data_IF_079748068460
#
_entry.id   IF_079748068460
#
_cell.length_a   1.000
_cell.length_b   1.000
_cell.length_c   1.000
_cell.angle_alpha   90.00
_cell.angle_beta   90.00
_cell.angle_gamma   90.00
#
_symmetry.space_group_name_H-M   'P 1'
#
loop_
_entity.id
_entity.type
_entity.pdbx_description
1 polymer ?
#
# COMPACT_ATOMS: atom_id res chain seq x y z
N UNK A 1 -20.80 -19.51 21.41
CA UNK A 1 -20.88 -18.14 21.06
C UNK A 1 -19.32 -18.20 22.07
N UNK A 2 -18.04 -19.85 21.65
CA UNK A 2 -16.73 -19.88 22.40
C UNK A 2 -15.92 -19.62 21.67
N UNK A 3 -15.97 -19.83 20.30
CA UNK A 3 -14.91 -19.82 19.35
C UNK A 3 -13.80 -18.93 18.59
N UNK A 4 -14.88 -17.92 18.54
CA UNK A 4 -13.91 -16.17 18.42
C UNK A 4 -12.95 -15.94 19.66
N UNK A 5 -13.19 -16.23 20.86
CA UNK A 5 -12.24 -14.95 22.04
C UNK A 5 -11.04 -15.70 22.23
N UNK A 6 -10.70 -16.72 21.26
CA UNK A 6 -9.07 -17.70 21.00
C UNK A 6 -8.16 -17.00 20.40
N UNK A 7 -8.84 -16.55 19.53
CA UNK A 7 -7.75 -16.32 17.58
C UNK A 7 -7.88 -14.91 17.85
N UNK A 8 -8.69 -13.78 18.77
CA UNK A 8 -8.75 -12.55 18.85
C UNK A 8 -7.29 -11.83 20.08
N UNK A 9 -6.57 -11.26 19.41
CA UNK A 9 -5.75 -10.44 19.95
C UNK A 9 -6.41 -9.39 20.93
N UNK A 10 -5.57 -9.44 21.91
CA UNK A 10 -5.42 -8.65 23.80
C UNK A 10 -5.60 -7.54 23.57
N UNK A 11 -6.71 -6.75 24.02
CA UNK A 11 -6.88 -5.14 23.71
C UNK A 11 -5.68 -4.57 23.69
N UNK A 12 -4.87 -4.92 24.95
CA UNK A 12 -3.23 -4.28 25.09
C UNK A 12 -2.60 -4.64 23.73
N UNK A 13 -2.54 -5.47 23.15
CA UNK A 13 -1.79 -6.01 22.28
C UNK A 13 -2.32 -5.22 20.91
N UNK A 14 -3.38 -5.24 20.31
CA UNK A 14 -4.07 -4.16 19.60
C UNK A 14 -3.85 -3.02 19.22
N UNK A 15 -3.87 -2.34 20.91
CA UNK A 15 -3.60 -0.95 20.98
C UNK A 15 -2.22 -0.49 20.99
N UNK A 16 -1.08 -1.19 21.63
CA UNK A 16 0.29 -1.33 21.12
C UNK A 16 0.84 -1.54 19.70
N UNK A 17 0.06 -2.42 18.70
CA UNK A 17 0.46 -2.17 17.65
C UNK A 17 0.13 -1.10 16.75
N UNK A 18 -1.36 -1.01 16.94
CA UNK A 18 -1.87 0.77 16.41
C UNK A 18 -0.68 1.78 16.51
N UNK A 19 0.14 1.82 18.45
CA UNK A 19 0.77 2.88 18.50
C UNK A 19 2.27 2.83 17.82
N UNK A 20 2.82 1.64 18.11
CA UNK A 20 4.13 1.30 17.38
C UNK A 20 4.22 1.59 15.73
N UNK A 21 2.81 1.28 14.95
CA UNK A 21 2.40 0.90 13.41
C UNK A 21 2.38 2.46 13.01
N UNK A 22 1.34 3.07 13.80
CA UNK A 22 0.80 4.44 13.30
C UNK A 22 1.69 5.26 14.37
N UNK A 23 1.99 5.29 15.66
CA UNK A 23 2.98 6.23 15.44
C UNK A 23 4.31 6.37 15.62
N UNK A 24 4.95 5.19 15.42
CA UNK A 24 6.39 4.90 14.36
C UNK A 24 6.14 5.51 13.39
N UNK A 25 4.54 5.42 12.07
CA UNK A 25 5.42 5.65 10.95
C UNK A 25 5.28 7.55 10.68
N UNK A 26 3.87 7.42 11.53
CA UNK A 26 3.61 9.54 12.00
C UNK A 26 4.88 10.44 12.27
N UNK A 27 5.37 9.68 13.75
CA UNK A 27 6.92 10.20 14.27
C UNK A 27 8.28 10.46 13.41
N UNK A 28 8.19 9.13 12.80
CA UNK A 28 9.19 8.86 11.00
C UNK A 28 8.80 10.49 10.45
N UNK A 29 7.33 10.21 10.04
CA UNK A 29 6.98 11.18 8.94
C UNK A 29 7.23 12.66 9.77
N UNK A 30 6.89 13.02 10.69
CA UNK A 30 7.52 14.27 11.74
C UNK A 30 8.67 14.65 12.05
N UNK A 31 9.58 13.27 11.79
CA UNK A 31 10.93 13.91 11.59
C UNK A 31 11.75 13.93 10.48
N UNK A 32 11.33 14.00 9.58
CA UNK A 32 11.71 13.76 7.77
C UNK A 32 10.58 15.05 7.43
N UNK A 33 9.63 15.68 7.66
CA UNK A 33 8.85 17.04 7.19
C UNK A 33 10.17 18.00 7.64
N UNK A 34 9.94 19.00 6.16
CA UNK A 34 10.99 20.41 5.68
C UNK A 34 9.41 20.99 6.29
N UNK A 35 10.08 22.39 6.51
CA UNK A 35 9.09 23.27 6.77
C UNK A 35 9.09 24.62 5.24
N UNK A 36 9.99 24.42 4.87
CA UNK A 36 10.37 24.81 3.27
C UNK A 36 10.80 24.09 2.21
N UNK A 37 10.21 23.84 1.26
CA UNK A 37 10.23 22.88 0.08
C UNK A 37 9.83 23.38 -0.89
N UNK A 38 10.40 23.44 -1.76
CA UNK A 38 9.81 23.88 -3.39
C UNK A 38 8.82 22.36 -3.75
N UNK A 39 7.50 22.67 -4.21
CA UNK A 39 6.50 22.29 -4.84
C UNK A 39 7.09 20.86 -5.76
N UNK A 40 7.51 21.85 -6.61
CA UNK A 40 8.10 20.31 -7.76
C UNK A 40 9.11 19.34 -6.66
N UNK A 41 10.21 19.94 -5.99
CA UNK A 41 10.81 18.72 -5.05
C UNK A 41 9.92 17.79 -4.24
N UNK A 42 9.38 18.57 -3.62
CA UNK A 42 8.03 17.70 -3.09
C UNK A 42 7.38 16.58 -3.21
N UNK A 43 6.91 17.29 -4.76
CA UNK A 43 5.96 16.16 -5.86
C UNK A 43 6.81 14.87 -6.55
N UNK A 44 8.17 15.54 -6.62
CA UNK A 44 9.04 14.64 -7.46
C UNK A 44 10.10 13.74 -6.45
N UNK A 45 9.86 14.00 -5.56
CA UNK A 45 11.43 14.28 -5.04
C UNK A 45 12.41 14.15 -5.25
N UNK A 46 12.36 15.11 -6.18
CA UNK A 46 14.07 16.05 -7.13
C UNK A 46 14.03 14.50 -8.05
N UNK A 47 13.37 13.93 -8.52
CA UNK A 47 14.18 12.81 -9.17
C UNK A 47 15.24 11.89 -8.61
N UNK A 48 15.15 11.81 -7.18
CA UNK A 48 16.53 11.18 -6.89
C UNK A 48 16.25 9.51 -6.33
N UNK A 49 14.60 9.16 -6.31
CA UNK A 49 14.23 8.13 -5.89
C UNK A 49 14.30 7.45 -7.23
N UNK A 50 15.20 6.13 -6.66
CA UNK A 50 15.26 4.99 -7.68
C UNK A 50 14.54 3.66 -7.87
N UNK A 51 14.15 3.56 -9.26
CA UNK A 51 12.96 2.44 -10.01
C UNK A 51 12.43 1.27 -8.76
N UNK A 52 13.53 1.14 -8.03
CA UNK A 52 12.53 -0.71 -7.19
C UNK A 52 11.68 0.13 -5.64
N UNK A 53 12.66 1.62 -5.17
CA UNK A 53 11.98 1.79 -4.38
C UNK A 53 10.41 3.02 -4.56
N UNK A 54 10.45 3.46 -6.04
CA UNK A 54 9.09 3.98 -6.47
C UNK A 54 8.29 2.50 -6.95
N UNK A 55 8.97 1.76 -7.79
CA UNK A 55 7.79 0.75 -7.92
C UNK A 55 6.86 0.25 -6.41
N UNK A 56 7.94 0.06 -5.77
CA UNK A 56 7.41 -0.75 -4.33
C UNK A 56 6.21 0.24 -3.61
N UNK A 57 6.52 1.60 -3.73
CA UNK A 57 5.25 2.81 -3.42
C UNK A 57 4.04 2.50 -3.84
N UNK A 58 4.30 2.67 -5.29
CA UNK A 58 3.18 2.26 -6.03
C UNK A 58 2.79 1.04 -6.02
N UNK A 59 2.76 0.42 -5.50
CA UNK A 59 2.67 -1.74 -5.46
C UNK A 59 1.43 -1.18 -4.13
N UNK A 60 2.15 -0.74 -2.84
CA UNK A 60 1.97 -0.21 -1.55
C UNK A 60 0.78 0.89 -1.73
N UNK A 61 0.96 1.80 -2.17
CA UNK A 61 -0.41 2.51 -2.37
C UNK A 61 -1.61 1.82 -3.09
N UNK A 62 -1.83 0.77 -4.09
CA UNK A 62 -2.81 0.17 -4.57
C UNK A 62 -3.53 -1.37 -3.44
N UNK A 63 -2.66 -1.10 -2.65
CA UNK A 63 -2.99 -2.79 -1.97
C UNK A 63 -4.31 -1.98 -0.33
N UNK A 64 -5.25 -2.58 -0.63
CA UNK A 64 -6.01 -1.90 0.66
C UNK A 64 -6.58 -3.41 1.32
N UNK A 65 -6.36 -2.99 2.59
CA UNK A 65 -7.09 -3.99 3.73
C UNK A 65 -8.35 -4.91 2.65
N UNK A 66 -9.33 -4.13 2.41
CA UNK A 66 -10.28 -4.41 1.37
C UNK A 66 -9.99 -5.30 0.44
N UNK A 67 -9.32 -4.68 -0.67
CA UNK A 67 -8.22 -5.89 -1.39
C UNK A 67 -7.91 -7.48 -0.83
N UNK A 68 -7.24 -6.86 0.10
CA UNK A 68 -6.21 -8.54 0.81
C UNK A 68 -7.95 -9.39 1.35
N UNK A 69 -8.61 -8.56 1.85
CA UNK A 69 -9.87 -9.59 2.74
C UNK A 69 -10.47 -10.54 1.27
N UNK A 70 -10.71 -9.54 0.21
CA UNK A 70 -11.73 -9.93 -0.84
C UNK A 70 -10.72 -11.00 -1.44
N UNK A 71 -9.24 -11.07 -1.72
CA UNK A 71 -8.27 -12.02 -2.09
C UNK A 71 -8.03 -12.96 -1.18
N UNK A 72 -8.65 -12.86 0.20
CA UNK A 72 -8.48 -14.37 0.89
C UNK A 72 -9.81 -15.25 0.52
N UNK A 73 -10.93 -14.50 0.85
CA UNK A 73 -12.18 -15.16 0.39
C UNK A 73 -12.24 -15.48 -0.93
N UNK A 74 -11.64 -15.30 -2.26
CA UNK A 74 -12.05 -15.65 -3.18
C UNK A 74 -10.87 -17.17 -3.23
N UNK A 75 -9.80 -17.06 -2.41
CA UNK A 75 -8.66 -17.97 -2.38
C UNK A 75 -9.42 -18.72 -1.66
N UNK A 76 -10.17 -19.00 -0.63
CA UNK A 76 -11.14 -19.83 -0.08
C UNK A 76 -12.10 -20.50 -1.07
N UNK A 77 -12.81 -19.82 -1.67
CA UNK A 77 -13.96 -20.30 -2.39
C UNK A 77 -13.85 -20.92 -3.78
N UNK A 78 -12.59 -20.34 -4.09
CA UNK A 78 -12.04 -20.06 -6.16
C UNK A 78 -10.80 -21.09 -5.61
N UNK A 79 -10.45 -21.58 -5.02
CA UNK A 79 -8.54 -22.29 -4.88
C UNK A 79 -7.82 -20.65 -5.09
N UNK A 80 -6.29 -21.78 -5.62
CA UNK A 80 -5.20 -20.46 -6.26
C UNK A 80 -5.67 -19.09 -7.07
N UNK A 81 -7.12 -19.39 -8.11
CA UNK A 81 -7.34 -18.67 -9.19
C UNK A 81 -7.95 -17.83 -8.54
N UNK A 82 -8.37 -17.38 -7.30
CA UNK A 82 -8.87 -16.48 -6.65
C UNK A 82 -8.12 -15.34 -6.66
N UNK A 83 -6.75 -15.32 -5.49
CA UNK A 83 -5.59 -14.39 -5.63
C UNK A 83 -4.74 -13.95 -6.93
N UNK A 84 -4.61 -15.18 -8.19
CA UNK A 84 -3.89 -14.79 -8.89
C UNK A 84 -4.88 -13.93 -9.79
N UNK A 85 -6.26 -14.34 -9.86
CA UNK A 85 -7.08 -13.42 -10.55
C UNK A 85 -6.94 -11.66 -10.17
N UNK A 86 -7.26 -11.56 -8.82
CA UNK A 86 -7.14 -10.29 -8.12
C UNK A 86 -5.72 -9.71 -8.32
N UNK A 87 -4.63 -10.81 -8.19
CA UNK A 87 -3.29 -9.80 -8.54
C UNK A 87 -2.94 -9.25 -10.27
N UNK A 88 -3.21 -10.54 -11.01
CA UNK A 88 -3.03 -10.06 -12.33
C UNK A 88 -3.95 -8.83 -13.10
N UNK A 89 -4.98 -8.68 -12.58
CA UNK A 89 -5.91 -7.54 -12.74
C UNK A 89 -5.47 -6.31 -11.92
N UNK A 90 -4.73 -6.57 -11.29
CA UNK A 90 -4.56 -5.57 -10.40
C UNK A 90 -3.21 -4.69 -10.92
N UNK A 91 -2.59 -5.90 -11.62
CA UNK A 91 -0.48 -5.50 -12.35
C UNK A 91 -1.29 -5.04 -13.59
N UNK A 92 -2.17 -5.54 -14.39
CA UNK A 92 -2.55 -5.44 -15.65
C UNK A 92 -3.14 -3.62 -15.55
N UNK A 93 -3.76 -3.25 -15.14
CA UNK A 93 -4.40 -2.16 -14.81
C UNK A 93 -3.05 -0.77 -15.07
N UNK A 94 -1.89 -1.09 -14.09
CA UNK A 94 -0.49 -0.42 -14.62
C UNK A 94 -0.04 -0.34 -15.95
N UNK A 95 0.19 -1.39 -16.60
CA UNK A 95 0.42 -1.54 -17.84
C UNK A 95 -0.69 -0.72 -18.96
N UNK A 96 -1.73 -0.50 -18.37
CA UNK A 96 -3.22 0.47 -19.47
C UNK A 96 -2.97 1.71 -18.94
N UNK A 97 -2.37 2.02 -17.88
CA UNK A 97 -1.59 4.07 -17.48
C UNK A 97 -0.45 4.41 -17.86
N UNK A 98 0.28 3.03 -18.43
CA UNK A 98 1.60 3.51 -18.81
C UNK A 98 1.94 4.57 -21.02
N UNK A 99 0.49 3.72 -21.50
CA UNK A 99 0.99 4.54 -22.60
C UNK A 99 -0.06 6.21 -22.19
N UNK A 100 -0.77 6.56 -21.21
CA UNK A 100 -1.09 7.84 -20.70
C UNK A 100 -0.06 8.32 -19.85
N UNK A 101 0.89 7.50 -18.92
CA UNK A 101 1.93 8.19 -18.45
C UNK A 101 2.80 8.93 -19.33
N UNK A 102 3.23 8.08 -20.40
CA UNK A 102 3.82 8.56 -21.61
C UNK A 102 3.37 9.93 -21.97
N UNK A 103 1.94 10.27 -22.32
CA UNK A 103 1.85 11.37 -23.01
C UNK A 103 2.03 12.44 -21.89
N UNK A 104 1.65 12.38 -20.50
CA UNK A 104 1.74 13.24 -19.90
C UNK A 104 2.98 14.32 -19.52
N UNK A 105 4.55 12.71 -19.76
CA UNK A 105 5.82 13.44 -19.63
C UNK A 105 5.84 14.04 -21.07
N UNK A 106 5.01 13.98 -22.20
CA UNK A 106 5.72 14.91 -23.06
C UNK A 106 5.39 16.30 -23.61
N UNK A 107 4.08 16.84 -22.03
CA UNK A 107 3.77 18.28 -22.01
C UNK A 107 4.62 19.19 -20.93
#
# INVERSE_FOLDING_TARGET
MGLLSSYALSATAVVLLLLLFYGGTMFMSLRIARKEENADSYMTAGHRIGFGISAASMTATWIWASSMYASVNSGYLYGVSGPIHYGLWGALMILFIYPFGRRIRKV
#
